data_IF_666286285437
#
_entry.id   IF_666286285437
#
_cell.length_a   1.000
_cell.length_b   1.000
_cell.length_c   1.000
_cell.angle_alpha   90.00
_cell.angle_beta   90.00
_cell.angle_gamma   90.00
#
_symmetry.space_group_name_H-M   'P 1'
#
loop_
_entity.id
_entity.type
_entity.pdbx_description
1 polymer ?
#
# COMPACT_ATOMS: atom_id res chain seq x y z
N UNK A 1 -23.96 -15.30 -0.05
CA UNK A 1 -23.28 -14.32 -0.60
C UNK A 1 -22.05 -13.79 1.16
N UNK A 2 -21.22 -13.81 0.87
CA UNK A 2 -20.00 -13.73 1.72
C UNK A 2 -19.46 -12.46 1.55
N UNK A 3 -19.17 -11.97 3.01
CA UNK A 3 -18.57 -10.83 3.23
C UNK A 3 -16.74 -11.05 3.46
N UNK A 4 -16.28 -10.27 2.83
CA UNK A 4 -14.67 -10.14 3.34
C UNK A 4 -13.80 -9.04 3.61
N UNK A 5 -13.07 -8.94 3.95
CA UNK A 5 -12.33 -7.56 4.20
C UNK A 5 -11.72 -7.43 2.72
N UNK A 6 -12.21 -5.95 2.30
CA UNK A 6 -11.48 -5.63 0.86
C UNK A 6 -10.35 -4.70 0.96
N UNK A 7 -9.76 -4.20 0.05
CA UNK A 7 -9.05 -3.37 -0.47
C UNK A 7 -8.38 -3.01 -1.79
N UNK A 8 -8.03 -2.20 -2.78
CA UNK A 8 -7.76 -2.07 -3.92
C UNK A 8 -6.24 -1.30 -3.51
N UNK A 9 -5.46 -1.97 -4.56
CA UNK A 9 -3.80 -1.81 -4.38
C UNK A 9 -2.80 -1.96 -5.90
N UNK A 10 -2.09 -1.75 -5.27
CA UNK A 10 -0.49 -1.87 -6.72
C UNK A 10 -0.16 -2.80 -5.86
N UNK A 11 0.24 -3.85 -6.57
CA UNK A 11 1.50 -4.86 -5.95
C UNK A 11 2.56 -4.15 -6.47
N UNK A 12 3.77 -4.50 -5.35
CA UNK A 12 5.28 -4.46 -5.47
C UNK A 12 6.15 -5.34 -6.05
N UNK A 13 6.11 -6.02 -7.00
CA UNK A 13 6.98 -6.79 -7.77
C UNK A 13 8.66 -6.52 -8.00
N UNK A 14 9.64 -7.28 -7.56
CA UNK A 14 11.05 -6.70 -7.15
C UNK A 14 10.98 -6.30 -6.49
N UNK A 15 11.55 -6.93 -5.32
CA UNK A 15 11.88 -6.23 -3.74
C UNK A 15 13.19 -5.39 -3.78
N UNK A 16 14.16 -5.79 -4.71
CA UNK A 16 15.30 -5.35 -4.65
C UNK A 16 16.49 -4.80 -3.78
N UNK A 17 16.42 -4.00 -4.03
CA UNK A 17 17.58 -3.12 -2.76
C UNK A 17 16.32 -2.83 -1.30
N UNK A 18 14.95 -3.27 -1.39
CA UNK A 18 13.99 -3.47 -0.04
C UNK A 18 14.18 -4.53 0.83
N UNK A 19 14.99 -5.49 0.21
CA UNK A 19 15.31 -6.99 1.28
C UNK A 19 16.75 -6.29 1.97
N UNK A 20 17.08 -5.13 1.59
CA UNK A 20 18.09 -4.88 2.65
C UNK A 20 17.83 -4.21 3.86
N UNK A 21 16.14 -2.76 4.03
CA UNK A 21 15.94 -2.52 4.17
C UNK A 21 14.82 -3.51 5.44
N UNK A 22 14.31 -4.95 4.85
CA UNK A 22 13.58 -5.47 5.71
C UNK A 22 14.00 -5.82 6.29
N UNK A 23 15.85 -6.48 5.77
CA UNK A 23 16.79 -7.14 7.18
C UNK A 23 17.24 -5.99 8.33
N UNK A 24 16.91 -4.89 8.01
CA UNK A 24 17.49 -3.75 9.30
C UNK A 24 16.10 -4.27 10.11
N UNK A 25 14.94 -4.08 9.45
CA UNK A 25 13.75 -4.11 10.26
C UNK A 25 13.52 -5.51 11.31
N UNK A 26 13.74 -6.12 10.36
CA UNK A 26 13.80 -7.67 10.97
C UNK A 26 14.55 -7.51 12.14
N UNK A 27 15.69 -7.20 12.38
CA UNK A 27 16.61 -7.12 13.73
C UNK A 27 16.33 -6.23 14.73
N UNK A 28 15.09 -5.19 14.36
CA UNK A 28 15.23 -4.39 15.75
C UNK A 28 14.07 -4.92 16.46
N UNK A 29 13.49 -6.12 16.73
CA UNK A 29 12.54 -6.98 17.11
C UNK A 29 11.73 -6.20 17.89
N UNK A 30 10.87 -6.80 19.22
CA UNK A 30 10.27 -6.12 19.98
C UNK A 30 9.08 -5.69 19.44
N UNK A 31 8.52 -4.26 19.23
CA UNK A 31 7.61 -3.55 18.76
C UNK A 31 7.13 -3.93 17.35
N UNK A 32 8.48 -3.53 16.93
CA UNK A 32 8.34 -3.76 15.13
C UNK A 32 7.73 -5.27 14.43
N UNK A 33 7.06 -4.76 13.78
CA UNK A 33 6.55 -5.64 12.79
C UNK A 33 6.54 -5.44 10.97
N UNK A 34 7.89 -5.76 10.71
CA UNK A 34 8.09 -5.88 9.16
C UNK A 34 6.78 -6.30 8.62
N UNK A 35 6.46 -5.60 6.79
CA UNK A 35 5.53 -6.41 6.46
C UNK A 35 6.62 -6.98 5.49
N UNK A 36 5.92 -8.17 5.25
CA UNK A 36 6.64 -9.25 4.73
C UNK A 36 6.41 -9.00 2.91
N UNK A 37 7.58 -9.03 2.37
CA UNK A 37 7.67 -8.56 0.86
C UNK A 37 7.33 -9.50 0.21
N UNK A 38 6.72 -10.22 0.31
CA UNK A 38 6.09 -11.42 -0.85
C UNK A 38 4.41 -10.78 -0.52
N UNK A 39 4.14 -9.74 0.58
CA UNK A 39 2.40 -9.22 0.30
C UNK A 39 2.74 -7.80 0.23
N UNK A 40 3.60 -7.48 -0.46
CA UNK A 40 4.00 -5.73 -0.37
C UNK A 40 3.59 -4.81 -1.39
N UNK A 41 2.73 -3.82 -1.07
CA UNK A 41 1.91 -3.15 -1.97
C UNK A 41 1.57 -2.04 -1.34
N UNK A 42 1.41 -1.25 -2.38
CA UNK A 42 0.67 0.48 -2.24
C UNK A 42 -1.08 0.49 -2.12
N UNK A 43 -1.43 0.99 -1.02
CA UNK A 43 -3.08 1.37 -0.99
C UNK A 43 -3.71 2.04 -1.47
N UNK A 44 -4.33 1.62 -2.58
CA UNK A 44 -4.96 2.75 -2.94
C UNK A 44 -6.18 3.42 -2.66
N UNK A 45 -7.06 2.32 -2.19
CA UNK A 45 -8.47 2.20 -1.51
C UNK A 45 -8.83 1.64 -0.43
N UNK A 46 -8.84 1.65 1.10
CA UNK A 46 -9.69 0.79 2.21
C UNK A 46 -10.77 0.73 1.46
N UNK A 47 -11.31 -1.06 1.66
CA UNK A 47 -12.65 -1.22 0.97
C UNK A 47 -13.92 -1.57 2.96
N UNK A 48 -12.60 -2.11 3.37
CA UNK A 48 -13.25 -2.80 4.70
C UNK A 48 -14.57 -4.05 4.81
N UNK A 49 -15.13 -4.01 5.38
CA UNK A 49 -16.18 -5.11 5.18
C UNK A 49 -17.02 -4.99 4.35
N UNK A 50 -16.76 -5.93 2.72
CA UNK A 50 -17.42 -6.05 1.69
C UNK A 50 -18.08 -6.97 1.40
N UNK A 51 -19.27 -6.96 0.89
CA UNK A 51 -20.17 -7.94 0.16
C UNK A 51 -19.70 -8.65 -1.11
N UNK A 52 -19.04 -9.58 -1.20
CA UNK A 52 -19.29 -10.29 -2.95
C UNK A 52 -20.00 -9.93 -3.83
N UNK A 53 -21.17 -9.60 -3.83
CA UNK A 53 -22.29 -8.90 -5.16
C UNK A 53 -21.96 -7.24 -5.33
N UNK A 54 -21.02 -7.08 -4.54
CA UNK A 54 -20.02 -5.63 -4.50
C UNK A 54 -19.14 -5.75 -5.75
N UNK A 55 -18.63 -6.77 -5.87
CA UNK A 55 -17.68 -6.92 -6.63
C UNK A 55 -17.38 -6.33 -8.22
N UNK A 56 -18.61 -6.74 -8.76
CA UNK A 56 -18.94 -6.15 -10.06
C UNK A 56 -18.75 -4.31 -10.71
N UNK A 57 -19.33 -3.90 -9.68
CA UNK A 57 -19.13 -2.34 -9.28
C UNK A 57 -18.22 -2.25 -9.06
N UNK A 58 -17.89 -2.76 -8.39
CA UNK A 58 -16.27 -2.56 -7.61
C UNK A 58 -15.08 -2.31 -8.95
N UNK A 59 -15.12 -3.15 -9.93
CA UNK A 59 -14.54 -3.72 -11.13
C UNK A 59 -14.52 -2.08 -12.25
N UNK A 60 -16.00 -2.39 -12.17
CA UNK A 60 -16.42 -0.92 -12.82
C UNK A 60 -15.52 0.11 -12.31
N UNK A 61 -15.68 0.88 -11.14
CA UNK A 61 -15.08 1.80 -10.27
C UNK A 61 -13.61 2.16 -10.37
N UNK A 62 -13.05 0.68 -10.78
CA UNK A 62 -11.57 0.10 -11.11
C UNK A 62 -10.97 0.83 -12.72
N UNK A 63 -12.39 -0.20 -13.35
CA UNK A 63 -11.71 0.48 -15.02
C UNK A 63 -11.97 2.16 -14.77
N UNK A 64 -12.88 3.02 -14.36
CA UNK A 64 -13.12 3.74 -14.89
C UNK A 64 -11.88 4.89 -13.87
N UNK A 65 -11.00 4.12 -12.79
CA UNK A 65 -9.65 4.83 -11.70
C UNK A 65 -8.61 4.61 -12.85
N UNK A 66 -9.07 3.69 -13.81
CA UNK A 66 -7.33 3.35 -14.45
C UNK A 66 -7.78 4.23 -16.36
N UNK A 67 -9.09 4.83 -16.64
CA UNK A 67 -9.29 5.38 -17.36
C UNK A 67 -8.35 6.14 -18.01
N UNK A 68 -7.40 6.00 -19.34
CA UNK A 68 -6.38 7.11 -19.84
C UNK A 68 -5.28 6.92 -18.99
N UNK A 69 -4.69 6.09 -17.77
CA UNK A 69 -3.75 6.03 -17.25
C UNK A 69 -2.94 4.79 -17.69
N UNK A 70 -2.02 5.63 -18.83
CA UNK A 70 -0.80 4.28 -19.41
C UNK A 70 0.05 3.70 -18.10
N UNK A 71 0.74 2.56 -18.31
CA UNK A 71 1.59 1.84 -17.71
C UNK A 71 2.69 2.96 -17.37
N UNK A 72 3.00 3.01 -16.24
CA UNK A 72 4.44 4.17 -15.45
C UNK A 72 5.27 3.34 -14.69
N UNK A 73 5.95 3.61 -14.42
CA UNK A 73 7.21 3.70 -13.35
C UNK A 73 6.77 4.46 -12.35
N UNK A 74 7.31 3.96 -10.92
CA UNK A 74 7.78 4.77 -10.12
C UNK A 74 9.02 4.56 -9.30
N UNK A 75 9.35 5.79 -8.75
CA UNK A 75 10.41 5.30 -7.69
C UNK A 75 10.26 6.05 -6.55
N UNK A 76 11.02 4.04 -5.52
CA UNK A 76 10.86 3.99 -4.27
C UNK A 76 12.31 4.89 -3.73
N UNK A 77 12.46 6.10 -2.70
CA UNK A 77 13.13 6.46 -2.29
C UNK A 77 13.04 7.68 -1.14
N UNK A 78 13.85 7.33 -0.35
CA UNK A 78 13.68 8.09 1.25
C UNK A 78 12.94 7.38 2.31
N UNK A 79 12.69 7.12 3.74
CA UNK A 79 11.96 6.79 4.44
C UNK A 79 11.30 7.60 5.36
N UNK A 80 10.27 7.49 5.80
CA UNK A 80 9.44 8.41 7.21
C UNK A 80 9.19 7.39 7.83
N UNK A 81 7.92 8.33 8.80
CA UNK A 81 7.04 7.33 9.65
C UNK A 81 6.01 8.22 9.62
N UNK A 82 4.25 7.30 9.87
CA UNK A 82 2.91 8.17 10.45
C UNK A 82 3.34 7.81 11.58
N UNK A 83 2.54 8.62 12.84
CA UNK A 83 1.75 10.41 12.30
C UNK A 83 3.20 11.15 12.08
N UNK A 84 4.34 10.79 12.61
CA UNK A 84 5.34 11.45 12.54
C UNK A 84 6.65 10.45 12.76
N UNK A 85 8.22 11.21 12.72
CA UNK A 85 9.36 10.11 13.26
C UNK A 85 9.34 10.31 14.86
N UNK A 86 8.22 11.38 15.49
CA UNK A 86 8.62 11.04 16.88
C UNK A 86 7.75 9.99 17.71
N UNK A 87 6.38 9.78 17.22
CA UNK A 87 5.52 9.38 17.10
C UNK A 87 5.25 8.00 16.20
N UNK A 88 5.72 6.93 16.32
CA UNK A 88 6.14 5.94 14.82
C UNK A 88 4.84 5.02 15.15
N UNK A 89 4.10 4.76 14.53
CA UNK A 89 3.58 3.66 14.16
C UNK A 89 3.17 3.04 12.89
N UNK A 90 3.73 3.77 11.57
CA UNK A 90 3.47 2.86 10.24
C UNK A 90 5.42 3.89 9.56
N UNK A 91 5.86 2.60 9.75
CA UNK A 91 6.86 3.17 8.52
C UNK A 91 7.13 2.87 7.64
N UNK A 92 7.37 4.05 6.54
CA UNK A 92 7.23 4.04 4.44
C UNK A 92 8.29 4.42 4.22
N UNK A 93 8.41 3.32 2.84
CA UNK A 93 9.14 4.46 1.65
C UNK A 93 8.70 5.12 1.15
N UNK A 94 8.77 6.22 0.26
CA UNK A 94 8.39 7.49 -0.44
C UNK A 94 8.71 6.76 -1.63
N UNK A 95 7.72 8.13 -2.38
CA UNK A 95 7.41 7.46 -3.91
C UNK A 95 7.80 8.70 -4.87
N UNK A 96 8.05 8.86 -5.73
CA UNK A 96 8.34 10.25 -6.99
C UNK A 96 7.73 8.86 -8.10
N UNK A 97 7.38 10.18 -8.90
CA UNK A 97 6.59 9.62 -10.21
C UNK A 97 4.91 9.17 -9.61
N UNK A 98 4.27 9.20 -8.47
CA UNK A 98 3.10 8.71 -8.18
C UNK A 98 2.09 9.55 -8.54
N UNK A 99 2.37 10.68 -8.87
CA UNK A 99 0.77 11.19 -9.83
C UNK A 99 -0.30 9.99 -10.08
N UNK A 100 0.14 9.70 -10.80
CA UNK A 100 -0.90 8.75 -11.65
C UNK A 100 -1.59 7.82 -10.40
N UNK A 101 -1.29 7.33 -9.29
CA UNK A 101 -1.30 6.63 -7.75
C UNK A 101 -2.48 7.72 -7.54
N UNK A 102 -2.18 9.00 -7.23
CA UNK A 102 -3.01 9.91 -6.65
C UNK A 102 -4.61 10.17 -8.08
N UNK A 103 -4.06 10.03 -9.35
CA UNK A 103 -5.67 10.26 -9.47
C UNK A 103 -6.33 9.06 -9.43
N UNK A 104 -5.64 7.91 -9.55
CA UNK A 104 -6.36 6.67 -9.55
C UNK A 104 -6.73 6.36 -8.17
N UNK A 105 -6.00 6.81 -6.86
CA UNK A 105 -7.22 6.78 -6.06
C UNK A 105 -8.31 7.66 -5.49
N UNK A 106 -7.70 9.51 -6.10
CA UNK A 106 -8.76 9.95 -6.01
C UNK A 106 -10.54 9.36 -6.62
N UNK A 107 -10.07 8.87 -7.73
CA UNK A 107 -10.85 8.42 -8.71
C UNK A 107 -11.85 6.96 -7.66
N UNK A 108 -11.22 6.53 -7.30
CA UNK A 108 -11.96 5.24 -6.69
C UNK A 108 -12.35 5.86 -5.26
N UNK A 109 -11.81 6.82 -4.60
CA UNK A 109 -12.68 7.17 -3.38
C UNK A 109 -14.08 8.01 -3.80
N UNK A 110 -14.01 8.45 -4.68
CA UNK A 110 -15.21 8.67 -5.43
C UNK A 110 -15.95 7.87 -5.70
N UNK A 111 -16.03 6.98 -6.66
CA UNK A 111 -16.74 5.72 -6.93
C UNK A 111 -17.05 4.88 -6.28
N UNK A 112 -16.00 4.53 -5.06
CA UNK A 112 -16.27 3.71 -3.95
C UNK A 112 -17.58 4.79 -2.99
N UNK A 113 -17.25 6.13 -2.78
CA UNK A 113 -18.13 6.57 -1.90
C UNK A 113 -19.71 6.79 -2.48
N UNK A 114 -19.68 6.55 -3.98
CA UNK A 114 -21.43 5.90 -4.46
C UNK A 114 -21.77 5.08 -4.04
N UNK A 115 -20.90 3.77 -4.02
CA UNK A 115 -21.47 2.37 -3.83
C UNK A 115 -21.74 2.14 -2.22
N UNK A 116 -21.54 3.13 -1.34
CA UNK A 116 -21.74 3.39 0.21
C UNK A 116 -20.53 2.90 1.06
N UNK A 117 -19.62 2.74 0.20
CA UNK A 117 -18.23 2.77 1.24
C UNK A 117 -17.67 3.78 1.85
N UNK A 118 -17.28 3.90 2.92
CA UNK A 118 -16.79 5.03 3.79
C UNK A 118 -15.49 5.46 3.11
N UNK A 119 -15.36 7.04 3.65
CA UNK A 119 -14.66 8.06 2.60
C UNK A 119 -13.62 7.70 3.35
N UNK A 120 -12.21 8.31 2.98
CA UNK A 120 -11.31 8.11 3.99
C UNK A 120 -10.96 10.02 4.42
N UNK A 121 -11.11 9.98 5.89
CA UNK A 121 -10.32 11.33 6.30
C UNK A 121 -9.49 12.19 5.75
N UNK A 122 -8.71 11.49 5.32
CA UNK A 122 -7.19 12.00 4.59
C UNK A 122 -6.87 11.87 3.27
N UNK A 123 -6.38 13.18 2.56
CA UNK A 123 -6.26 12.80 1.20
C UNK A 123 -5.00 11.46 1.26
N UNK A 124 -5.63 10.79 -0.20
CA UNK A 124 -4.55 10.07 -0.62
C UNK A 124 -2.81 10.40 -0.37
N UNK A 125 -1.66 10.16 0.18
CA UNK A 125 -0.43 10.44 -0.13
C UNK A 125 0.65 8.81 0.04
N UNK A 126 0.95 9.10 -1.42
CA UNK A 126 1.36 7.84 -1.59
C UNK A 126 2.55 7.30 -0.93
N UNK A 127 2.37 6.26 -0.56
CA UNK A 127 3.71 5.67 0.47
C UNK A 127 3.43 3.90 0.62
N UNK A 128 4.30 3.44 0.57
CA UNK A 128 5.44 2.20 0.65
C UNK A 128 5.26 1.50 1.78
N UNK A 129 4.06 1.46 2.93
CA UNK A 129 4.21 0.41 4.42
C UNK A 129 5.25 -0.46 4.07
N UNK A 130 6.15 -0.36 4.86
CA UNK A 130 7.31 -1.31 4.98
C UNK A 130 7.28 -2.05 6.85
N UNK A 131 6.68 -1.22 7.94
CA UNK A 131 6.19 -1.42 8.68
C UNK A 131 5.48 -1.25 9.97
N UNK A 132 5.23 -1.85 11.09
CA UNK A 132 4.62 -1.06 11.89
C UNK A 132 4.96 -1.22 13.03
N UNK A 133 4.87 -0.09 14.38
CA UNK A 133 5.02 -0.26 15.47
C UNK A 133 3.74 -1.18 16.44
N UNK A 134 4.03 -2.23 17.26
CA UNK A 134 2.76 -2.52 18.05
C UNK A 134 3.16 -1.69 19.08
N UNK A 135 4.23 -1.37 19.80
CA UNK A 135 4.51 -0.48 21.04
C UNK A 135 5.78 -0.10 20.59
N UNK A 136 6.19 1.06 21.71
CA UNK A 136 7.07 1.60 21.60
C UNK A 136 8.24 1.25 21.38
N UNK A 137 8.98 -0.72 21.71
CA UNK A 137 10.11 -1.24 21.63
C UNK A 137 11.00 -1.06 21.07
N UNK A 138 12.15 -0.55 20.61
CA UNK A 138 12.89 -0.30 19.71
C UNK A 138 12.78 0.71 18.71
N UNK A 139 11.99 1.84 19.04
CA UNK A 139 11.65 2.96 18.57
C UNK A 139 12.53 3.72 18.16
N UNK A 140 13.71 3.97 19.10
CA UNK A 140 14.85 4.58 18.82
C UNK A 140 15.62 3.63 17.67
N UNK A 141 15.99 2.31 17.67
CA UNK A 141 16.69 2.08 16.39
C UNK A 141 15.90 2.07 15.10
N UNK A 142 14.36 2.36 15.01
CA UNK A 142 13.66 2.68 14.32
C UNK A 142 14.14 3.67 13.86
N UNK A 143 14.42 4.58 14.50
CA UNK A 143 14.18 5.98 14.14
C UNK A 143 15.80 6.25 13.06
N UNK A 144 17.21 5.50 14.08
CA UNK A 144 18.39 5.25 13.14
C UNK A 144 18.07 5.05 12.26
N UNK A 145 17.43 3.56 11.60
CA UNK A 145 17.12 3.47 10.40
C UNK A 145 16.78 3.93 9.27
N UNK A 146 15.29 4.80 9.91
CA UNK A 146 14.79 6.01 8.92
C UNK A 146 15.48 6.98 8.57
N UNK A 147 16.81 7.54 9.84
CA UNK A 147 17.70 8.22 9.19
C UNK A 147 18.83 8.34 8.42
N UNK A 148 19.39 6.50 8.66
CA UNK A 148 19.93 6.03 7.09
C UNK A 148 19.62 6.25 6.20
N UNK A 149 18.17 6.04 5.94
CA UNK A 149 17.62 5.65 5.00
C UNK A 149 16.60 6.50 3.83
N UNK A 150 16.83 7.86 5.29
CA UNK A 150 15.79 8.85 4.41
C UNK A 150 16.22 9.20 2.91
N UNK A 151 17.26 9.23 2.28
CA UNK A 151 17.49 9.53 1.16
C UNK A 151 17.55 8.66 0.61
N UNK A 152 17.58 7.44 0.66
CA UNK A 152 18.45 6.29 -0.14
C UNK A 152 17.50 5.75 -1.24
N UNK A 153 17.74 5.64 -2.18
CA UNK A 153 17.13 5.09 -3.39
C UNK A 153 16.91 3.49 -3.67
N UNK A 154 15.63 3.28 -3.84
CA UNK A 154 15.31 1.64 -3.36
C UNK A 154 15.05 1.03 -4.95
N UNK A 155 15.49 1.99 -5.77
CA UNK A 155 15.10 1.85 -7.37
C UNK A 155 13.49 1.89 -7.53
N UNK A 156 13.71 1.63 -8.93
CA UNK A 156 12.25 1.95 -9.93
C UNK A 156 11.18 0.96 -9.92
N UNK A 157 9.89 0.82 -9.83
CA UNK A 157 8.96 -0.27 -9.46
C UNK A 157 8.24 -0.14 -11.06
N UNK A 158 7.40 -0.83 -11.59
CA UNK A 158 6.75 -0.90 -12.34
C UNK A 158 4.81 -0.55 -12.23
N UNK A 159 4.14 -0.37 -12.60
CA UNK A 159 2.91 0.05 -12.56
C UNK A 159 2.00 -0.45 -13.50
N UNK A 160 1.26 -1.68 -13.80
CA UNK A 160 1.03 -1.90 -14.57
C UNK A 160 -0.29 -2.25 -14.76
N UNK A 161 -0.90 -3.13 -13.22
CA UNK A 161 -1.74 -2.73 -13.10
C UNK A 161 -2.64 -2.65 -11.72
N UNK A 162 -4.29 -2.29 -10.85
CA UNK A 162 -4.64 -2.14 -9.75
C UNK A 162 -5.47 -3.57 -9.70
N UNK A 163 -5.12 -3.90 -8.03
CA UNK A 163 -5.69 -5.54 -7.87
C UNK A 163 -6.98 -4.88 -7.06
N UNK A 164 -8.26 -5.79 -6.78
CA UNK A 164 -9.36 -5.78 -5.75
C UNK A 164 -8.81 -6.95 -4.93
N UNK A 165 -8.05 -7.08 -3.28
CA UNK A 165 -7.68 -8.25 -2.73
C UNK A 165 -8.31 -8.21 -1.33
N UNK A 166 -8.60 -9.19 -1.29
CA UNK A 166 -9.32 -9.80 0.18
C UNK A 166 -8.35 -10.14 1.28
N UNK A 167 -8.67 -9.51 2.43
CA UNK A 167 -7.61 -9.85 3.23
C UNK A 167 -8.04 -10.88 4.17
N UNK A 168 -7.48 -11.82 4.84
CA UNK A 168 -7.79 -12.86 6.00
C UNK A 168 -6.90 -12.62 6.97
N UNK A 169 -7.13 -12.08 8.05
CA UNK A 169 -6.24 -12.52 9.37
C UNK A 169 -5.96 -13.79 9.76
N UNK A 170 -4.89 -14.07 9.72
CA UNK A 170 -4.21 -15.53 10.43
C UNK A 170 -3.59 -15.35 11.66
N UNK A 171 -2.67 -16.20 12.21
CA UNK A 171 -1.95 -16.39 13.66
C UNK A 171 -0.55 -15.77 12.76
N UNK A 172 -0.62 -15.83 12.09
CA UNK A 172 1.30 -15.45 11.12
C UNK A 172 1.42 -14.39 10.69
N UNK A 173 -0.08 -13.36 10.58
CA UNK A 173 0.00 -12.44 9.79
C UNK A 173 -1.58 -12.56 8.61
N UNK A 174 -1.80 -10.83 7.72
CA UNK A 174 -2.41 -11.27 7.14
C UNK A 174 -1.95 -12.05 5.43
N UNK A 175 -2.86 -12.66 5.05
CA UNK A 175 -2.96 -13.38 3.51
C UNK A 175 -3.86 -12.56 2.69
N UNK A 176 -3.33 -12.31 1.49
CA UNK A 176 -4.47 -11.57 0.85
C UNK A 176 -4.15 -12.79 -0.57
N UNK A 177 -5.63 -12.56 -1.20
CA UNK A 177 -6.04 -12.91 -2.21
C UNK A 177 -6.57 -11.74 -3.43
N UNK A 178 -5.89 -12.17 -4.50
CA UNK A 178 -6.69 -11.39 -5.62
C UNK A 178 -7.76 -11.78 -6.10
N UNK A 179 -9.02 -10.70 -6.08
CA UNK A 179 -10.32 -11.03 -6.44
C UNK A 179 -10.43 -10.33 -7.74
N UNK A 180 -9.97 -9.57 -8.07
CA UNK A 180 -10.27 -9.17 -9.54
C UNK A 180 -8.76 -8.09 -9.69
N UNK A 181 -8.34 -7.96 -11.11
CA UNK A 181 -7.24 -7.12 -11.57
C UNK A 181 -7.78 -6.37 -12.74
N UNK A 182 -7.53 -5.49 -12.53
CA UNK A 182 -7.90 -4.37 -14.08
C UNK A 182 -6.24 -3.54 -14.52
N UNK A 183 -6.20 -3.98 -15.87
CA UNK A 183 -4.57 -3.45 -16.05
C UNK A 183 -4.29 -1.89 -16.65
N UNK A 184 -3.79 -1.33 -16.42
CA UNK A 184 -3.55 -0.10 -17.18
C UNK A 184 -3.21 -0.32 -18.56
N UNK A 185 -3.92 0.62 -19.52
CA UNK A 185 -3.87 0.58 -21.05
C UNK A 185 -3.45 2.08 -21.32
N UNK A 186 -2.43 1.94 -22.60
CA UNK A 186 -2.36 3.19 -22.89
C UNK A 186 -3.49 3.71 -23.35
N UNK A 187 -3.37 5.13 -23.83
CA UNK A 187 -5.12 6.22 -24.46
C UNK A 187 -4.48 5.73 -25.97
#
# INVERSE_FOLDING_TARGET
MGLFRGFISVDISDIGELVKLDRELSKVGGGMRPVSMDIIHVTLKFLGETDEAAIPKLIEAMDKAVMGVAPFDIELKGMGAFPSNTNIRVVWVGMHGADPLSHMAKVLEEQCARLGFEKEERPFSPHLTVGRMKDPTGTEQVKGIIERFKDHDFGTRPVRSIRLKKSVLGPKGPTYTTVAEVVLQAP
#
